data_IF_765148905724
#
_entry.id   IF_765148905724
#
_cell.length_a   1.000
_cell.length_b   1.000
_cell.length_c   1.000
_cell.angle_alpha   90.00
_cell.angle_beta   90.00
_cell.angle_gamma   90.00
#
_symmetry.space_group_name_H-M   'P 1'
#
loop_
_entity.id
_entity.type
_entity.pdbx_description
1 polymer ?
#
# COMPACT_ATOMS: atom_id res chain seq x y z
N UNK A 1 11.93 21.76 -10.59
CA UNK A 1 12.08 20.78 -10.11
C UNK A 1 10.72 19.93 -10.25
N UNK A 2 11.13 18.97 -10.87
CA UNK A 2 9.85 18.06 -11.61
C UNK A 2 9.32 17.04 -10.56
N UNK A 3 8.31 17.78 -9.80
CA UNK A 3 6.84 17.23 -9.39
C UNK A 3 6.48 16.23 -9.90
N UNK A 4 7.08 14.64 -10.02
CA UNK A 4 6.68 13.87 -10.25
C UNK A 4 4.68 13.90 -9.63
N UNK A 5 4.18 14.14 -10.42
CA UNK A 5 2.78 13.75 -10.20
C UNK A 5 2.60 12.26 -10.90
N UNK A 6 2.50 11.68 -9.99
CA UNK A 6 2.28 10.12 -10.22
C UNK A 6 0.81 9.95 -10.13
N UNK A 7 0.30 10.37 -11.94
CA UNK A 7 -1.68 10.22 -11.35
C UNK A 7 -1.81 8.71 -11.39
N UNK A 8 -1.80 8.66 -10.13
CA UNK A 8 -2.75 7.26 -9.78
C UNK A 8 -3.99 6.82 -10.13
N UNK A 9 -4.34 5.91 -10.83
CA UNK A 9 -5.20 5.23 -11.67
C UNK A 9 -6.49 5.74 -10.65
N UNK A 10 -7.70 5.51 -11.67
CA UNK A 10 -9.14 5.48 -10.61
C UNK A 10 -9.26 4.65 -9.81
N UNK A 11 -8.46 3.43 -9.86
CA UNK A 11 -8.81 2.16 -8.67
C UNK A 11 -7.69 2.79 -7.44
N UNK A 12 -6.85 2.82 -8.15
CA UNK A 12 -5.55 3.51 -6.92
C UNK A 12 -5.88 5.09 -6.45
N UNK A 13 -7.03 5.84 -7.01
CA UNK A 13 -7.55 7.34 -6.14
C UNK A 13 -8.27 6.68 -5.46
N UNK A 14 -9.36 5.97 -5.93
CA UNK A 14 -10.31 5.60 -4.41
C UNK A 14 -9.69 4.44 -3.36
N UNK A 15 -8.61 3.97 -3.67
CA UNK A 15 -8.00 3.06 -2.96
C UNK A 15 -6.88 3.51 -1.93
N UNK A 16 -6.75 4.96 -2.54
CA UNK A 16 -6.00 5.58 -1.30
C UNK A 16 -6.88 6.59 -0.06
N UNK A 17 -8.29 6.18 -0.46
CA UNK A 17 -9.55 6.52 0.81
C UNK A 17 -9.91 5.50 1.05
N UNK A 18 -9.30 4.39 1.22
CA UNK A 18 -10.12 3.43 1.92
C UNK A 18 -9.53 2.93 2.93
N UNK A 19 -10.30 2.45 3.66
CA UNK A 19 -9.67 1.93 5.19
C UNK A 19 -8.51 0.57 5.15
N UNK A 20 -7.80 0.96 6.32
CA UNK A 20 -6.59 -0.31 6.60
C UNK A 20 -7.16 -1.47 6.68
N UNK A 21 -8.22 -1.82 6.32
CA UNK A 21 -9.19 -3.71 6.69
C UNK A 21 -9.14 -4.03 4.97
N UNK A 22 -9.43 -2.49 3.82
CA UNK A 22 -9.71 -2.95 2.37
C UNK A 22 -8.70 -3.40 1.85
N UNK A 23 -8.84 -4.74 1.05
CA UNK A 23 -7.87 -5.84 0.33
C UNK A 23 -7.12 -4.92 -1.07
N UNK A 24 -6.04 -5.49 -1.44
CA UNK A 24 -5.43 -5.01 -2.44
C UNK A 24 -6.48 -4.70 -3.75
N UNK A 25 -6.99 -3.68 -4.18
CA UNK A 25 -7.76 -3.93 -5.60
C UNK A 25 -6.83 -4.50 -6.78
N UNK A 26 -7.83 -5.35 -7.89
CA UNK A 26 -7.00 -5.87 -8.93
C UNK A 26 -5.80 -5.65 -9.73
N UNK A 27 -5.72 -4.63 -9.59
CA UNK A 27 -4.48 -4.50 -10.06
C UNK A 27 -3.25 -4.32 -8.91
N UNK A 28 -3.49 -4.09 -8.23
CA UNK A 28 -1.85 -3.87 -7.19
C UNK A 28 -2.13 -5.38 -6.60
N UNK A 29 -0.34 -5.95 -7.33
CA UNK A 29 0.52 -7.13 -7.31
C UNK A 29 0.85 -6.70 -6.15
N UNK A 30 1.26 -7.92 -5.31
CA UNK A 30 2.33 -7.82 -4.34
C UNK A 30 3.68 -8.40 -5.11
N UNK A 31 4.52 -7.20 -4.55
CA UNK A 31 6.01 -7.23 -4.86
C UNK A 31 6.73 -7.99 -3.89
N UNK A 32 6.74 -8.08 -2.78
CA UNK A 32 7.30 -8.78 -1.65
C UNK A 32 6.41 -8.03 -0.35
N UNK A 33 6.98 -8.16 0.56
CA UNK A 33 7.22 -7.64 1.72
C UNK A 33 8.44 -7.71 2.49
N UNK A 34 7.98 -7.10 3.92
CA UNK A 34 8.86 -7.12 5.12
C UNK A 34 8.38 -7.44 6.40
N UNK A 35 9.14 -9.08 6.59
CA UNK A 35 8.47 -9.73 7.99
C UNK A 35 9.11 -8.41 9.20
N UNK A 36 8.10 -8.22 10.16
CA UNK A 36 8.70 -6.91 11.22
C UNK A 36 7.63 -7.65 12.22
N UNK A 37 7.99 -8.24 13.43
CA UNK A 37 7.68 -8.46 14.79
C UNK A 37 8.24 -7.14 15.77
N UNK A 38 7.31 -6.39 15.67
CA UNK A 38 7.61 -5.28 16.98
C UNK A 38 6.79 -5.63 18.60
N UNK A 39 7.67 -5.75 19.16
CA UNK A 39 6.92 -6.08 20.45
C UNK A 39 6.40 -7.34 20.46
N UNK A 40 6.20 -8.48 20.28
CA UNK A 40 5.47 -10.11 19.85
C UNK A 40 3.98 -9.66 19.00
N UNK A 41 3.89 -8.61 18.17
CA UNK A 41 2.72 -8.22 17.30
C UNK A 41 3.30 -8.44 15.94
N UNK A 42 2.81 -8.83 15.18
CA UNK A 42 2.88 -8.58 13.88
C UNK A 42 2.85 -7.43 13.13
N UNK A 43 4.01 -6.78 12.68
CA UNK A 43 4.25 -5.40 11.85
C UNK A 43 4.79 -5.35 10.56
N UNK A 44 4.41 -6.69 10.26
CA UNK A 44 4.92 -7.24 9.07
C UNK A 44 4.37 -6.59 7.60
N UNK A 45 5.35 -5.85 6.86
CA UNK A 45 5.15 -4.69 5.79
C UNK A 45 4.60 -5.52 4.65
N UNK A 46 3.60 -5.18 3.92
CA UNK A 46 3.28 -5.77 2.74
C UNK A 46 3.66 -4.89 1.74
N UNK A 47 4.48 -4.71 0.55
CA UNK A 47 4.53 -4.04 -0.49
C UNK A 47 3.94 -4.50 -1.78
N UNK A 48 3.25 -3.48 -2.38
CA UNK A 48 2.70 -3.69 -3.85
C UNK A 48 2.99 -2.55 -4.74
N UNK A 49 2.46 -2.83 -5.85
CA UNK A 49 2.54 -1.95 -7.22
C UNK A 49 1.44 -2.07 -8.10
N UNK A 50 0.79 -1.20 -8.32
CA UNK A 50 -0.02 -1.23 -9.06
C UNK A 50 0.63 -1.22 -10.32
N UNK A 51 0.11 -2.38 -11.16
CA UNK A 51 0.69 -2.74 -12.70
C UNK A 51 -0.13 -1.47 -14.04
N UNK A 52 -1.28 -0.97 -13.85
CA UNK A 52 -1.64 -0.13 -14.20
C UNK A 52 -1.04 1.43 -14.21
N UNK A 53 -1.23 2.23 -13.07
CA UNK A 53 -0.41 3.70 -13.03
C UNK A 53 0.81 3.23 -12.16
N UNK A 54 1.41 1.87 -12.06
CA UNK A 54 3.05 1.68 -11.88
C UNK A 54 3.27 2.14 -10.43
N UNK A 55 2.27 3.01 -9.47
CA UNK A 55 2.23 3.84 -8.28
C UNK A 55 2.26 2.26 -7.14
N UNK A 56 3.49 2.62 -6.23
CA UNK A 56 4.04 1.83 -4.97
C UNK A 56 3.43 2.24 -3.97
N UNK A 57 2.43 0.89 -3.59
CA UNK A 57 1.87 1.13 -1.65
C UNK A 57 2.35 0.31 -0.71
N UNK A 58 1.99 0.54 -0.03
CA UNK A 58 3.05 -0.33 1.50
C UNK A 58 1.59 -0.33 2.16
N UNK A 59 1.22 -1.94 2.54
CA UNK A 59 -0.10 -1.90 3.60
C UNK A 59 0.62 -2.28 5.12
N UNK A 60 0.36 -2.40 6.13
CA UNK A 60 1.08 -1.97 7.43
C UNK A 60 0.25 -2.81 8.24
N UNK A 61 -0.05 -3.72 8.40
CA UNK A 61 -0.77 -4.21 9.46
C UNK A 61 -0.54 -3.64 11.01
N UNK A 62 -0.08 -2.47 11.64
CA UNK A 62 0.05 -1.73 12.43
C UNK A 62 -0.82 -1.26 13.26
N UNK A 63 -1.16 -1.27 14.96
CA UNK A 63 -2.28 -0.21 15.25
C UNK A 63 -2.03 1.20 14.98
N UNK A 64 -0.39 1.62 14.55
CA UNK A 64 0.02 2.55 14.81
C UNK A 64 0.05 3.18 13.08
N UNK A 65 -0.12 2.31 12.10
CA UNK A 65 0.26 2.41 10.77
C UNK A 65 -1.03 2.94 9.90
N UNK A 66 -0.41 3.98 9.37
CA UNK A 66 -1.96 4.63 8.15
C UNK A 66 -2.70 3.85 7.46
N UNK A 67 -2.13 2.78 7.18
CA UNK A 67 -2.78 1.35 6.11
C UNK A 67 -2.12 2.20 4.76
N UNK A 68 -2.88 1.72 3.69
CA UNK A 68 -2.08 2.02 2.46
C UNK A 68 -1.54 3.19 2.36
N UNK A 69 -0.21 3.02 2.10
CA UNK A 69 0.94 4.61 1.92
C UNK A 69 1.55 4.60 0.77
#
# INVERSE_FOLDING_TARGET
MTEKNEELCELCKKHGNAGRKESPHENLVSTGGKEINAHGKDASERYYRCRDCGHEWIWEPGNYGMGWI
#
